data_IF_759970831710
#
_entry.id   IF_759970831710
#
_cell.length_a   1.000
_cell.length_b   1.000
_cell.length_c   1.000
_cell.angle_alpha   90.00
_cell.angle_beta   90.00
_cell.angle_gamma   90.00
#
_symmetry.space_group_name_H-M   'P 1'
#
loop_
_entity.id
_entity.type
_entity.pdbx_description
1 polymer ?
#
# COMPACT_ATOMS: atom_id res chain seq x y z
N UNK A 1 12.87 5.44 -18.76
CA UNK A 1 11.29 6.02 -18.34
C UNK A 1 10.04 5.48 -17.89
N UNK A 2 9.45 6.00 -17.01
CA UNK A 2 8.65 5.38 -16.16
C UNK A 2 6.89 5.34 -16.10
N UNK A 3 6.61 4.00 -16.26
CA UNK A 3 5.10 4.20 -16.88
C UNK A 3 3.93 4.74 -15.02
N UNK A 4 3.20 5.88 -15.22
CA UNK A 4 2.33 5.78 -14.21
C UNK A 4 1.22 5.17 -14.83
N UNK A 5 0.83 3.83 -13.61
CA UNK A 5 -0.60 3.61 -14.05
C UNK A 5 -1.64 3.55 -13.14
N UNK A 6 -2.73 3.77 -12.60
CA UNK A 6 -3.89 4.03 -12.32
C UNK A 6 -4.89 2.44 -12.21
N UNK A 7 -4.23 1.45 -10.75
CA UNK A 7 -5.42 0.45 -10.87
C UNK A 7 -5.77 0.17 -9.79
N UNK A 8 -6.89 -0.94 -9.31
CA UNK A 8 -7.90 -1.60 -8.39
C UNK A 8 -6.99 -2.69 -7.74
N UNK A 9 -7.07 -2.41 -6.60
CA UNK A 9 -7.19 -3.76 -5.73
C UNK A 9 -7.27 -3.66 -4.69
N UNK A 10 -8.16 -5.45 -4.17
CA UNK A 10 -9.22 -5.45 -2.72
C UNK A 10 -8.13 -4.92 -1.88
N UNK A 11 -8.57 -4.47 -0.71
CA UNK A 11 -8.04 -3.89 0.34
C UNK A 11 -9.01 -4.64 1.54
N UNK A 12 -7.65 -5.57 2.33
CA UNK A 12 -8.72 -5.61 3.62
C UNK A 12 -7.69 -5.14 5.07
N UNK A 13 -8.33 -4.60 5.67
CA UNK A 13 -7.81 -4.38 6.78
C UNK A 13 -8.31 -5.18 8.27
N UNK A 14 -7.11 -5.97 9.15
CA UNK A 14 -7.37 -6.42 10.06
C UNK A 14 -7.00 -5.50 11.23
N UNK A 15 -7.96 -5.60 12.44
CA UNK A 15 -7.84 -4.52 13.28
C UNK A 15 -7.93 -5.52 14.02
N UNK A 16 -6.80 -5.73 15.43
CA UNK A 16 -6.78 -6.88 16.20
C UNK A 16 -6.07 -7.07 17.07
N UNK A 17 -5.97 -7.87 18.05
CA UNK A 17 -4.61 -7.61 19.34
C UNK A 17 -3.02 -7.92 18.36
N UNK A 18 -2.30 -7.71 18.63
CA UNK A 18 -0.72 -8.11 18.38
C UNK A 18 -0.34 -9.67 17.77
N UNK A 19 -0.79 -10.24 18.64
CA UNK A 19 -0.81 -11.81 18.31
C UNK A 19 -1.84 -11.70 17.01
N UNK A 20 -3.05 -11.66 17.01
CA UNK A 20 -3.56 -12.29 15.80
C UNK A 20 -3.49 -11.17 14.41
N UNK A 21 -2.50 -10.22 14.59
CA UNK A 21 -2.06 -9.52 13.44
C UNK A 21 -1.07 -10.39 13.18
N UNK A 22 -0.39 -10.91 14.01
CA UNK A 22 0.77 -11.95 13.62
C UNK A 22 0.54 -12.80 12.47
N UNK A 23 -0.55 -13.15 12.90
CA UNK A 23 -1.26 -14.28 12.51
C UNK A 23 -1.67 -13.80 10.81
N UNK A 24 -2.21 -12.66 10.74
CA UNK A 24 -2.63 -11.88 9.76
C UNK A 24 -1.65 -11.56 8.16
N UNK A 25 -0.27 -11.59 8.82
CA UNK A 25 0.76 -11.52 8.04
C UNK A 25 1.33 -12.22 7.44
N UNK A 26 0.57 -13.95 7.88
CA UNK A 26 0.91 -15.46 6.58
C UNK A 26 0.14 -15.35 5.65
N UNK A 27 -0.89 -14.21 5.83
CA UNK A 27 -1.63 -14.13 4.53
C UNK A 27 -1.61 -13.28 3.27
N UNK A 28 -1.16 -14.35 2.32
CA UNK A 28 -0.98 -13.10 0.44
C UNK A 28 -0.19 -11.73 1.22
N UNK A 29 -0.19 -11.27 0.30
CA UNK A 29 0.38 -9.82 0.68
C UNK A 29 0.45 -8.72 1.53
N UNK A 30 -0.03 -9.18 2.99
CA UNK A 30 0.28 -8.47 4.30
C UNK A 30 1.13 -7.69 4.55
N UNK A 31 0.39 -6.52 5.00
CA UNK A 31 1.77 -5.43 5.73
C UNK A 31 1.36 -5.27 6.84
N UNK A 32 2.28 -4.75 7.27
CA UNK A 32 2.44 -4.44 9.01
C UNK A 32 1.96 -2.76 8.98
N UNK A 33 0.84 -2.81 8.99
CA UNK A 33 0.38 -0.93 9.78
C UNK A 33 0.75 -0.80 10.82
N UNK A 34 0.70 -1.32 11.78
CA UNK A 34 0.84 -0.77 13.15
C UNK A 34 0.80 -2.89 14.04
N UNK A 35 1.47 -2.03 15.61
CA UNK A 35 0.97 -3.55 16.11
C UNK A 35 -0.24 -4.39 16.06
N UNK A 36 -1.37 -3.33 16.42
CA UNK A 36 -2.67 -3.83 16.63
C UNK A 36 -3.59 -3.57 14.75
N UNK A 37 -2.90 -3.36 14.12
CA UNK A 37 -3.11 -3.57 12.32
C UNK A 37 -2.23 -3.98 11.26
N UNK A 38 -2.96 -4.69 10.46
CA UNK A 38 -2.57 -5.38 9.24
C UNK A 38 -3.83 -4.99 7.51
N UNK A 39 -2.58 -4.62 6.81
CA UNK A 39 -3.66 -4.70 5.71
C UNK A 39 -3.15 -5.97 4.64
N UNK A 40 -4.35 -6.47 4.16
CA UNK A 40 -3.99 -7.40 3.38
C UNK A 40 -4.37 -6.90 1.82
N UNK A 41 -3.29 -7.04 0.74
CA UNK A 41 -3.78 -6.82 -0.40
C UNK A 41 -4.33 -7.92 -1.61
N UNK A 42 -5.08 -7.23 -2.42
CA UNK A 42 -5.55 -8.60 -3.20
C UNK A 42 -6.41 -9.58 -2.57
N UNK A 43 -7.16 -10.97 -3.03
CA UNK A 43 -8.11 -11.26 -2.34
C UNK A 43 -7.88 -12.13 -1.03
N UNK A 44 -8.34 -11.75 0.22
CA UNK A 44 -7.48 -12.59 1.29
C UNK A 44 -8.18 -14.38 1.21
N UNK A 45 -7.55 -14.96 2.00
CA UNK A 45 -7.63 -16.39 2.00
C UNK A 45 -9.20 -16.25 2.50
N UNK A 46 -9.89 -17.03 2.56
CA UNK A 46 -11.14 -17.47 3.18
C UNK A 46 -11.00 -17.93 4.92
N UNK A 47 -10.43 -18.27 5.59
CA UNK A 47 -9.74 -18.93 6.47
C UNK A 47 -9.40 -17.36 7.44
N UNK A 48 -8.80 -16.31 6.39
CA UNK A 48 -8.42 -15.07 7.48
C UNK A 48 -8.95 -14.86 8.60
N UNK A 49 -10.14 -14.91 8.37
CA UNK A 49 -11.15 -14.05 9.46
C UNK A 49 -11.20 -15.25 10.54
N UNK A 50 -11.45 -16.51 10.48
CA UNK A 50 -11.43 -17.28 11.24
C UNK A 50 -10.14 -17.66 12.38
N UNK A 51 -8.92 -17.85 11.14
CA UNK A 51 -7.61 -17.37 12.01
C UNK A 51 -7.27 -16.63 13.40
N UNK A 52 -7.54 -15.46 12.79
CA UNK A 52 -7.34 -14.03 13.19
C UNK A 52 -8.60 -14.09 14.76
N UNK A 53 -9.95 -14.58 14.38
CA UNK A 53 -10.28 -14.37 15.46
C UNK A 53 -10.44 -15.52 16.74
N UNK A 54 -9.68 -16.82 15.97
CA UNK A 54 -9.81 -17.75 17.40
C UNK A 54 -8.06 -17.02 18.66
N UNK A 55 -7.37 -16.19 17.78
CA UNK A 55 -5.97 -15.65 18.78
C UNK A 55 -7.11 -14.04 18.95
N UNK A 56 -8.22 -13.62 18.51
CA UNK A 56 -8.88 -12.51 19.08
C UNK A 56 -10.13 -12.42 18.92
N UNK A 57 -11.40 -12.89 19.71
CA UNK A 57 -12.34 -13.13 19.10
C UNK A 57 -13.22 -11.64 18.68
N UNK A 58 -12.55 -10.19 19.29
CA UNK A 58 -13.38 -9.08 18.96
C UNK A 58 -12.10 -8.38 17.63
N UNK A 59 -11.70 -9.12 16.79
CA UNK A 59 -10.82 -8.69 15.51
C UNK A 59 -11.84 -8.34 14.81
N UNK A 60 -11.66 -7.13 14.09
CA UNK A 60 -12.67 -6.35 12.86
C UNK A 60 -11.39 -6.79 11.82
N UNK A 61 -12.10 -7.52 10.52
CA UNK A 61 -11.55 -8.11 9.14
C UNK A 61 -12.72 -7.36 8.35
N UNK A 62 -12.46 -6.31 7.78
CA UNK A 62 -12.74 -5.61 6.86
C UNK A 62 -12.72 -5.34 5.97
N UNK A 63 -13.48 -5.15 4.45
CA UNK A 63 -13.14 -4.57 3.19
C UNK A 63 -13.14 -3.08 3.34
N UNK A 64 -12.18 -2.77 3.19
CA UNK A 64 -11.63 -1.50 2.65
C UNK A 64 -11.55 -0.92 1.76
N UNK A 65 -11.35 -1.92 0.37
CA UNK A 65 -10.69 -1.39 -0.54
C UNK A 65 -10.95 -0.06 -1.48
N UNK A 66 -12.77 0.52 -0.70
CA UNK A 66 -13.37 1.71 -1.55
C UNK A 66 -12.31 2.90 -0.59
N UNK A 67 -11.94 2.44 -0.01
CA UNK A 67 -10.92 3.49 1.23
C UNK A 67 -9.44 4.13 0.48
N UNK A 68 -9.17 2.99 -0.94
CA UNK A 68 -7.79 3.41 -1.40
C UNK A 68 -8.14 3.71 -2.92
N UNK A 69 -6.68 4.07 -3.73
CA UNK A 69 -6.41 3.70 -4.91
C UNK A 69 -5.29 3.16 -4.84
N UNK A 70 -4.84 2.86 -5.84
CA UNK A 70 -3.52 2.33 -6.60
C UNK A 70 -3.11 3.15 -7.53
N UNK A 71 -1.79 3.75 -7.75
CA UNK A 71 -1.03 4.41 -8.28
C UNK A 71 0.64 3.49 -8.38
N UNK A 72 0.68 3.20 -9.75
CA UNK A 72 1.43 2.72 -9.98
C UNK A 72 2.84 3.15 -10.66
N UNK A 73 4.04 3.18 -10.04
CA UNK A 73 5.25 3.77 -10.99
C UNK A 73 6.26 2.51 -11.17
N UNK A 74 5.89 2.62 -12.86
CA UNK A 74 6.74 0.97 -13.21
C UNK A 74 7.85 1.49 -14.60
N UNK A 75 9.10 0.96 -14.23
CA UNK A 75 9.96 1.25 -15.07
C UNK A 75 11.04 1.49 -14.15
N UNK A 76 12.42 1.51 -15.14
CA UNK A 76 13.63 1.65 -14.37
C UNK A 76 13.86 3.75 -13.99
N UNK A 77 12.91 4.06 -14.30
CA UNK A 77 12.52 5.46 -13.66
C UNK A 77 11.88 5.52 -12.29
N UNK A 78 11.29 4.34 -12.58
CA UNK A 78 9.89 4.32 -10.74
C UNK A 78 10.61 5.11 -10.04
N UNK A 79 11.90 4.84 -9.40
CA UNK A 79 12.49 5.60 -7.50
C UNK A 79 13.11 6.46 -8.11
N UNK A 80 13.52 7.06 -9.26
CA UNK A 80 13.80 8.36 -9.15
C UNK A 80 12.64 9.18 -9.50
N UNK A 81 11.77 9.01 -10.41
CA UNK A 81 10.20 9.85 -9.53
C UNK A 81 9.64 9.72 -8.76
N UNK A 82 9.93 8.86 -7.98
CA UNK A 82 9.31 8.84 -6.72
C UNK A 82 9.99 9.89 -5.67
N UNK A 83 11.78 9.91 -6.32
CA UNK A 83 12.41 10.97 -5.12
C UNK A 83 12.06 12.01 -5.39
N UNK A 84 10.85 12.55 -6.44
CA UNK A 84 10.58 14.02 -6.51
C UNK A 84 9.26 14.41 -5.64
N UNK A 85 8.92 13.32 -5.17
CA UNK A 85 7.65 13.57 -4.26
C UNK A 85 7.57 13.15 -3.32
N UNK A 86 8.76 12.71 -2.74
CA UNK A 86 9.15 11.69 -1.21
C UNK A 86 10.43 11.77 -1.01
N UNK A 87 10.36 12.44 0.41
CA UNK A 87 11.76 12.42 1.40
C UNK A 87 11.97 10.26 1.70
N UNK A 88 10.94 9.44 1.18
CA UNK A 88 11.03 7.98 2.03
C UNK A 88 12.14 7.63 0.46
N UNK A 89 12.55 6.34 1.20
CA UNK A 89 13.54 5.89 0.44
C UNK A 89 13.03 4.48 0.00
N UNK A 90 12.31 3.46 -0.89
CA UNK A 90 11.45 2.65 -0.77
C UNK A 90 12.54 1.48 -0.79
N UNK A 91 12.43 0.51 -0.06
CA UNK A 91 13.18 -0.59 -0.28
C UNK A 91 13.49 -1.43 -1.15
N UNK A 92 13.96 -1.90 -1.59
CA UNK A 92 14.51 -2.80 -3.01
C UNK A 92 13.37 -3.63 -3.22
N UNK A 93 12.51 -4.45 -2.23
CA UNK A 93 11.42 -4.69 -1.94
C UNK A 93 10.75 -5.11 -0.89
N UNK A 94 9.67 -4.92 -0.24
CA UNK A 94 9.00 -4.88 0.67
C UNK A 94 7.86 -3.49 0.90
N UNK A 95 7.37 -2.97 1.83
CA UNK A 95 6.41 -2.34 2.74
C UNK A 95 7.09 -1.41 3.45
N UNK A 96 6.89 -0.29 3.42
CA UNK A 96 6.95 1.22 3.68
C UNK A 96 5.81 2.14 3.61
N UNK A 97 5.72 2.82 4.66
CA UNK A 97 4.70 3.95 4.72
C UNK A 97 5.41 5.29 5.45
N UNK A 98 4.67 6.12 4.96
CA UNK A 98 5.05 7.45 5.04
C UNK A 98 4.28 8.32 3.96
N UNK A 99 5.20 10.04 4.07
CA UNK A 99 4.69 10.76 3.38
C UNK A 99 5.18 11.26 1.74
N UNK A 100 3.80 11.49 1.20
CA UNK A 100 3.85 11.02 -0.26
C UNK A 100 3.38 12.16 -1.03
N UNK A 101 4.15 13.49 -1.32
CA UNK A 101 3.35 14.99 -1.60
C UNK A 101 2.49 15.55 -0.21
N UNK A 102 2.71 15.22 1.00
CA UNK A 102 1.93 15.94 1.99
C UNK A 102 1.10 14.49 2.51
N UNK A 103 0.90 13.28 1.53
CA UNK A 103 -0.10 12.84 2.12
C UNK A 103 0.53 11.40 2.70
N UNK A 104 -0.16 10.84 3.33
CA UNK A 104 0.24 9.24 4.27
C UNK A 104 0.01 8.34 3.64
N UNK A 105 0.97 7.52 2.79
CA UNK A 105 0.71 6.80 1.30
C UNK A 105 1.47 5.44 2.02
N UNK A 106 1.18 4.29 1.39
CA UNK A 106 1.41 2.95 1.93
C UNK A 106 2.24 2.39 0.67
N UNK A 107 3.35 2.19 0.31
CA UNK A 107 4.42 2.39 -0.29
C UNK A 107 4.57 0.52 -0.36
N UNK A 108 4.13 -0.10 -1.30
CA UNK A 108 4.99 -1.68 -1.42
C UNK A 108 5.65 -1.86 -3.02
N UNK A 109 7.11 -1.94 -2.42
CA UNK A 109 8.14 -2.21 -3.74
C UNK A 109 8.76 -3.61 -4.31
N UNK A 110 9.01 -3.51 -5.51
CA UNK A 110 9.18 -4.98 -5.92
C UNK A 110 10.06 -4.63 -7.00
N UNK A 111 11.36 -4.34 -6.97
CA UNK A 111 12.31 -4.06 -8.30
C UNK A 111 11.70 -2.78 -9.26
N UNK A 112 11.26 -2.84 -10.47
CA UNK A 112 11.05 -1.72 -10.87
C UNK A 112 9.77 -1.06 -10.62
N UNK A 113 8.94 -1.72 -9.32
CA UNK A 113 7.71 -1.27 -9.52
C UNK A 113 7.54 -1.04 -8.62
N UNK A 114 6.82 0.60 -7.71
CA UNK A 114 6.44 1.02 -6.75
C UNK A 114 4.53 1.16 -7.28
N UNK A 115 4.03 0.05 -6.17
CA UNK A 115 2.64 0.28 -5.66
C UNK A 115 2.45 1.63 -4.85
N UNK A 116 2.07 2.74 -5.18
CA UNK A 116 1.26 3.44 -4.01
C UNK A 116 -0.09 3.31 -3.96
N UNK A 117 -0.34 3.09 -2.40
CA UNK A 117 -1.56 2.88 -1.88
C UNK A 117 -1.87 4.15 -1.40
N UNK A 118 -2.88 4.75 -1.73
CA UNK A 118 -2.92 6.77 -1.70
C UNK A 118 -4.58 6.28 -1.20
N UNK A 119 -5.06 6.86 0.16
CA UNK A 119 -6.07 7.41 0.49
C UNK A 119 -6.96 7.60 -0.48
N UNK A 120 -8.56 7.48 -0.89
CA UNK A 120 -8.80 7.62 -2.18
C UNK A 120 -9.27 9.11 -2.27
N UNK A 121 -9.34 9.76 -1.59
CA UNK A 121 -9.63 11.38 -1.20
C UNK A 121 -8.81 12.24 -2.28
N UNK A 122 -7.53 11.77 -2.04
CA UNK A 122 -6.26 12.27 -2.45
C UNK A 122 -5.21 11.88 -3.46
N UNK A 123 -6.01 10.78 -4.52
CA UNK A 123 -5.71 10.53 -5.62
C UNK A 123 -4.94 11.28 -6.26
N UNK A 124 -6.19 12.30 -7.00
CA UNK A 124 -6.01 13.15 -8.35
C UNK A 124 -5.17 14.11 -7.86
N UNK A 125 -4.59 14.52 -6.16
CA UNK A 125 -3.70 15.02 -6.20
C UNK A 125 -2.16 14.81 -6.34
N UNK A 126 -2.46 13.50 -5.32
CA UNK A 126 -1.07 12.88 -5.93
C UNK A 126 -0.76 12.38 -7.30
N UNK A 127 -1.43 12.02 -8.37
CA UNK A 127 -0.91 11.82 -9.58
C UNK A 127 -0.66 12.92 -9.73
N UNK A 128 -0.95 14.45 -9.73
CA UNK A 128 -0.77 15.62 -10.42
C UNK A 128 0.54 15.79 -9.67
N UNK A 129 0.36 15.80 -8.77
CA UNK A 129 2.44 16.21 -8.22
C UNK A 129 3.50 15.39 -9.17
N UNK A 130 2.83 13.33 -9.06
CA UNK A 130 3.49 12.88 -9.64
C UNK A 130 3.93 13.46 -11.63
N UNK A 131 3.08 14.28 -11.62
CA UNK A 131 2.91 14.32 -13.27
C UNK A 131 3.44 15.54 -13.51
N UNK A 132 3.34 17.01 -12.40
CA UNK A 132 3.72 17.85 -12.68
C UNK A 132 5.61 17.91 -12.32
N UNK A 133 6.02 17.12 -11.01
CA UNK A 133 7.34 17.21 -10.65
C UNK A 133 8.05 15.99 -11.12
N UNK A 134 7.60 15.13 -11.80
CA UNK A 134 8.45 14.05 -12.50
C UNK A 134 8.07 14.03 -14.25
N UNK A 135 7.87 15.00 -14.41
CA UNK A 135 7.22 15.21 -16.01
C UNK A 135 8.05 14.50 -16.92
N UNK A 136 9.68 14.92 -16.83
CA UNK A 136 10.51 14.39 -17.41
C UNK A 136 10.88 12.60 -17.57
N UNK A 137 10.39 12.02 -16.22
CA UNK A 137 10.52 10.79 -16.32
C UNK A 137 9.39 9.69 -16.15
N UNK A 138 8.22 10.45 -16.65
CA UNK A 138 6.96 9.60 -16.03
C UNK A 138 6.24 9.38 -17.60
N UNK A 139 5.49 9.19 -17.94
CA UNK A 139 4.39 8.89 -18.62
C UNK A 139 3.71 8.68 -18.50
#
# INVERSE_FOLDING_TARGET
MAELREGSERVTGVFASPEACDRAMDAGEACRIALDEVMVLGEAPDALGAAVREADPDALVLDVTDGWSVLELVGASAREAFARISELEPPESGFVQGEVARVGVRILAGGDRLRLLVPAMWTDHVRERILADAAELVR
#
